data_IF_034575210165
#
_entry.id   IF_034575210165
#
_cell.length_a   1.000
_cell.length_b   1.000
_cell.length_c   1.000
_cell.angle_alpha   90.00
_cell.angle_beta   90.00
_cell.angle_gamma   90.00
#
_symmetry.space_group_name_H-M   'P 1'
#
loop_
_entity.id
_entity.type
_entity.pdbx_description
1 polymer ?
#
# COMPACT_ATOMS: atom_id res chain seq x y z
N UNK A 1 -57.98 33.80 -17.68
CA UNK A 1 -57.20 32.66 -17.34
C UNK A 1 -56.14 31.91 -18.24
N UNK A 2 -54.92 31.98 -17.40
CA UNK A 2 -53.76 31.31 -18.07
C UNK A 2 -52.47 31.27 -17.20
N UNK A 3 -52.05 31.00 -16.53
CA UNK A 3 -51.01 31.25 -15.77
C UNK A 3 -50.50 29.95 -15.00
N UNK A 4 -50.31 28.70 -15.79
CA UNK A 4 -49.49 27.54 -15.34
C UNK A 4 -48.65 26.78 -16.47
N UNK A 5 -47.61 27.20 -16.76
CA UNK A 5 -46.40 26.89 -17.64
C UNK A 5 -45.24 27.39 -17.52
N UNK A 6 -44.25 27.67 -16.67
CA UNK A 6 -43.11 27.97 -16.10
C UNK A 6 -42.58 27.14 -14.93
N UNK A 7 -43.01 26.57 -14.83
CA UNK A 7 -42.44 26.28 -13.13
C UNK A 7 -41.73 24.41 -13.07
N UNK A 8 -41.52 23.86 -14.63
CA UNK A 8 -41.21 22.58 -14.26
C UNK A 8 -39.60 22.16 -15.27
N UNK A 9 -39.13 23.43 -15.94
CA UNK A 9 -37.85 23.26 -16.25
C UNK A 9 -36.69 23.89 -16.18
N UNK A 10 -36.87 24.21 -14.71
CA UNK A 10 -35.88 24.51 -13.52
C UNK A 10 -34.99 23.47 -12.57
N UNK A 11 -35.86 22.57 -12.24
CA UNK A 11 -35.81 21.75 -11.35
C UNK A 11 -34.58 20.29 -11.94
N UNK A 12 -34.79 20.37 -13.36
CA UNK A 12 -34.06 18.95 -14.29
C UNK A 12 -32.64 19.50 -13.95
N UNK A 13 -32.19 21.41 -14.04
CA UNK A 13 -30.79 20.99 -14.51
C UNK A 13 -29.45 21.69 -13.05
N UNK A 14 -30.89 21.30 -12.25
CA UNK A 14 -30.11 21.31 -10.52
C UNK A 14 -29.34 20.14 -10.13
N UNK A 15 -30.09 18.85 -10.81
CA UNK A 15 -29.97 17.74 -10.17
C UNK A 15 -29.04 17.09 -11.31
N UNK A 16 -28.42 17.46 -12.44
CA UNK A 16 -27.48 16.54 -13.39
C UNK A 16 -25.83 17.29 -13.10
N UNK A 17 -25.78 18.93 -12.03
CA UNK A 17 -24.68 19.12 -11.77
C UNK A 17 -23.78 18.76 -10.37
N UNK A 18 -24.99 18.04 -9.89
CA UNK A 18 -24.65 17.49 -8.14
C UNK A 18 -24.08 16.19 -8.18
N UNK A 19 -24.49 15.50 -9.80
CA UNK A 19 -23.69 14.34 -9.32
C UNK A 19 -22.45 14.08 -10.33
N UNK A 20 -22.38 15.22 -10.97
CA UNK A 20 -20.90 15.51 -11.58
C UNK A 20 -19.84 15.60 -10.40
N UNK A 21 -20.43 16.09 -9.22
CA UNK A 21 -19.48 17.22 -8.41
C UNK A 21 -18.98 15.41 -7.28
N UNK A 22 -20.17 14.82 -6.71
CA UNK A 22 -20.31 13.60 -6.26
C UNK A 22 -18.89 12.39 -6.65
N UNK A 23 -18.77 12.61 -8.07
CA UNK A 23 -17.23 11.83 -8.23
C UNK A 23 -15.76 12.62 -8.68
N UNK A 24 -15.81 13.67 -8.31
CA UNK A 24 -14.80 14.75 -8.11
C UNK A 24 -14.27 14.93 -7.24
N UNK A 25 -14.77 14.26 -5.92
CA UNK A 25 -14.26 14.46 -4.63
C UNK A 25 -14.17 13.85 -3.56
N UNK A 26 -13.35 12.93 -3.76
CA UNK A 26 -12.58 11.88 -3.40
C UNK A 26 -10.94 11.73 -3.68
N UNK A 27 -10.23 12.38 -4.54
CA UNK A 27 -9.26 12.47 -5.12
C UNK A 27 -8.89 13.44 -4.25
N UNK A 28 -8.73 13.65 -2.85
CA UNK A 28 -7.48 14.65 -1.94
C UNK A 28 -6.51 14.37 -2.81
N UNK A 29 -6.30 15.91 -3.44
CA UNK A 29 -4.52 16.16 -3.23
C UNK A 29 -3.91 14.92 -2.54
N UNK A 30 -3.35 13.98 -2.44
CA UNK A 30 -1.88 12.98 -1.58
C UNK A 30 -1.17 13.87 -2.01
N UNK A 31 -0.80 14.87 -1.32
CA UNK A 31 0.21 15.37 -1.18
C UNK A 31 1.71 14.86 -0.04
N UNK A 32 2.47 14.89 -0.45
CA UNK A 32 3.00 13.95 1.02
C UNK A 32 3.71 15.57 1.17
N UNK A 33 4.44 15.38 2.75
CA UNK A 33 4.81 16.21 3.69
C UNK A 33 6.06 17.34 3.38
N UNK A 34 6.88 15.76 2.70
CA UNK A 34 8.11 16.86 1.93
C UNK A 34 7.69 17.24 0.33
N UNK A 35 6.06 17.34 0.23
CA UNK A 35 5.84 17.22 -1.67
C UNK A 35 6.50 16.22 -2.20
N UNK A 36 6.81 14.85 -2.18
CA UNK A 36 7.23 13.82 -2.51
C UNK A 36 6.44 13.69 -3.52
N UNK A 37 6.41 13.34 -4.93
CA UNK A 37 5.62 12.80 -6.18
C UNK A 37 6.11 11.34 -5.75
N UNK A 38 5.53 10.09 -5.02
CA UNK A 38 5.70 9.09 -4.85
C UNK A 38 4.95 8.14 -6.47
N UNK A 39 4.20 8.66 -7.44
CA UNK A 39 4.06 8.34 -8.76
C UNK A 39 5.38 7.97 -9.17
N UNK A 40 5.84 9.16 -9.41
CA UNK A 40 7.36 9.30 -9.85
C UNK A 40 8.30 7.93 -9.73
N UNK A 41 8.13 7.65 -8.27
CA UNK A 41 9.06 6.23 -8.06
C UNK A 41 8.69 5.08 -8.05
N UNK A 42 7.17 5.00 -7.74
CA UNK A 42 6.29 3.90 -7.94
C UNK A 42 6.43 3.61 -9.13
N UNK A 43 5.76 3.88 -10.01
CA UNK A 43 5.50 4.05 -11.34
C UNK A 43 4.20 2.63 -11.03
N UNK A 44 3.25 3.09 -10.17
CA UNK A 44 2.15 1.70 -9.86
C UNK A 44 1.40 2.56 -8.59
N UNK A 45 0.17 2.47 -9.40
CA UNK A 45 -1.20 3.67 -8.43
C UNK A 45 -1.34 2.54 -6.98
N UNK A 46 -1.32 1.09 -7.27
CA UNK A 46 -1.49 0.44 -5.97
C UNK A 46 -0.17 1.07 -4.85
N UNK A 47 0.95 0.60 -5.21
CA UNK A 47 1.79 1.34 -4.58
C UNK A 47 2.09 2.72 -4.15
N UNK A 48 1.77 3.63 -5.03
CA UNK A 48 1.93 4.96 -4.70
C UNK A 48 0.74 5.27 -3.59
N UNK A 49 -0.32 5.16 -3.79
CA UNK A 49 -1.43 4.76 -2.60
C UNK A 49 -1.21 4.27 -1.03
N UNK A 50 -0.27 3.37 -1.18
CA UNK A 50 -0.10 2.82 -0.38
C UNK A 50 1.03 3.58 0.44
N UNK A 51 2.12 4.17 -0.52
CA UNK A 51 2.79 5.33 0.39
C UNK A 51 2.45 6.74 0.81
N UNK A 52 1.54 7.02 0.81
CA UNK A 52 0.64 8.20 0.72
C UNK A 52 -0.49 8.03 1.81
N UNK A 53 -0.49 6.62 2.15
CA UNK A 53 -1.49 6.25 3.31
C UNK A 53 -0.42 5.68 3.97
N UNK A 54 0.76 5.23 4.47
CA UNK A 54 1.63 5.02 5.30
C UNK A 54 2.48 6.47 5.67
N UNK A 55 3.24 7.04 4.60
CA UNK A 55 3.71 8.38 5.34
C UNK A 55 3.48 9.14 6.31
N UNK A 56 2.20 9.38 6.92
CA UNK A 56 2.10 9.89 8.06
C UNK A 56 2.48 8.66 9.41
N UNK A 57 2.30 7.77 8.99
CA UNK A 57 2.87 6.94 10.66
C UNK A 57 4.27 6.93 9.73
N UNK A 58 4.74 6.63 9.08
CA UNK A 58 6.22 6.29 9.44
C UNK A 58 6.93 8.02 9.98
N UNK A 59 6.36 9.14 9.47
CA UNK A 59 7.16 9.93 10.32
C UNK A 59 7.06 10.26 11.04
N UNK A 60 5.96 9.72 11.81
CA UNK A 60 6.02 9.81 13.48
C UNK A 60 6.88 8.89 13.86
N UNK A 61 7.16 7.67 13.43
CA UNK A 61 8.08 6.53 13.63
C UNK A 61 10.00 7.23 13.29
N UNK A 62 10.17 7.96 12.31
CA UNK A 62 11.27 8.69 12.09
C UNK A 62 11.10 9.76 12.92
N UNK A 63 10.53 10.71 13.59
CA UNK A 63 10.31 11.84 14.69
C UNK A 63 10.88 10.58 15.77
N UNK A 64 10.48 9.88 16.29
CA UNK A 64 10.79 8.74 17.55
C UNK A 64 12.51 8.37 17.49
N UNK A 65 12.65 8.31 16.00
CA UNK A 65 13.98 8.05 16.03
C UNK A 65 15.05 8.89 15.84
N UNK A 66 14.30 10.02 16.04
CA UNK A 66 15.80 11.34 16.07
C UNK A 66 16.02 11.74 14.49
N UNK A 67 15.61 10.95 13.38
CA UNK A 67 16.00 11.39 11.94
C UNK A 67 15.53 12.84 11.50
N UNK A 68 17.13 13.47 10.77
CA UNK A 68 17.25 14.49 9.87
C UNK A 68 16.02 14.47 9.03
N UNK A 69 16.17 15.76 8.70
CA UNK A 69 14.92 16.01 7.37
C UNK A 69 15.21 15.29 6.22
N UNK A 70 16.27 15.23 5.78
CA UNK A 70 17.42 14.34 4.73
C UNK A 70 17.01 12.75 4.78
N UNK A 71 17.32 12.27 5.33
CA UNK A 71 17.11 11.18 6.21
C UNK A 71 15.87 11.11 6.23
N UNK A 72 14.44 11.48 6.25
CA UNK A 72 13.72 10.84 5.82
C UNK A 72 12.97 11.23 4.82
N UNK A 73 13.23 12.33 3.89
CA UNK A 73 12.96 12.22 2.35
C UNK A 73 13.21 11.00 2.15
N UNK A 74 14.98 11.12 2.38
CA UNK A 74 15.54 9.60 1.56
C UNK A 74 15.16 8.23 1.87
N UNK A 75 14.27 8.17 3.37
CA UNK A 75 14.43 6.67 3.69
C UNK A 75 12.47 6.59 3.01
N UNK A 76 11.93 7.85 2.55
CA UNK A 76 10.48 7.63 2.22
C UNK A 76 10.57 7.60 0.59
N UNK A 77 11.72 7.92 -0.49
CA UNK A 77 12.00 7.89 -1.78
C UNK A 77 13.06 6.33 -1.79
N UNK A 78 13.32 6.38 -1.17
CA UNK A 78 13.82 4.94 -0.99
C UNK A 78 13.39 3.53 -0.84
N UNK A 79 12.09 3.77 -0.09
CA UNK A 79 11.03 2.91 0.40
C UNK A 79 10.43 2.93 -1.11
N UNK A 80 9.92 3.72 -1.76
CA UNK A 80 8.92 4.11 -2.56
C UNK A 80 9.98 3.47 -4.48
N UNK A 81 10.90 3.24 -3.87
CA UNK A 81 11.58 2.76 -5.07
C UNK A 81 12.17 1.29 -4.75
N UNK A 82 12.05 0.91 -3.55
CA UNK A 82 12.38 -0.45 -3.81
C UNK A 82 11.25 -1.27 -3.16
N UNK A 83 9.91 -0.72 -3.40
CA UNK A 83 8.68 -1.16 -3.14
C UNK A 83 8.41 -1.56 -4.87
N UNK A 84 8.95 -0.48 -5.67
CA UNK A 84 8.62 -0.24 -7.19
C UNK A 84 9.61 -1.35 -7.98
N UNK A 85 10.38 -2.17 -7.15
CA UNK A 85 11.24 -2.77 -7.76
C UNK A 85 11.37 -4.04 -7.53
N UNK A 86 10.07 -4.51 -6.62
CA UNK A 86 10.04 -5.69 -5.36
C UNK A 86 11.08 -6.07 -5.14
N UNK A 87 11.55 -5.13 -4.23
CA UNK A 87 13.00 -5.42 -3.84
C UNK A 87 12.50 -5.29 -1.86
N UNK A 88 12.09 -6.18 -1.49
CA UNK A 88 12.05 -6.08 0.03
C UNK A 88 13.54 -6.25 1.00
N UNK A 89 13.65 -4.93 0.76
CA UNK A 89 15.26 -4.84 1.99
C UNK A 89 14.60 -5.25 4.02
N UNK A 90 15.18 -5.79 4.50
CA UNK A 90 15.33 -5.76 6.27
C UNK A 90 14.87 -4.20 6.50
N UNK A 91 15.29 -3.32 6.39
CA UNK A 91 14.92 -1.95 6.97
C UNK A 91 13.28 -1.42 6.29
N UNK A 92 12.80 -1.65 5.42
CA UNK A 92 11.75 -1.62 4.64
C UNK A 92 10.92 -2.44 5.84
N UNK A 93 10.69 -3.29 6.10
CA UNK A 93 10.19 -4.61 6.88
C UNK A 93 9.70 -3.87 8.19
N UNK A 94 10.81 -3.66 8.61
CA UNK A 94 11.29 -3.05 10.14
C UNK A 94 10.25 -1.78 9.99
N UNK A 95 10.78 -0.79 9.21
CA UNK A 95 9.98 0.46 9.27
C UNK A 95 8.12 0.31 9.06
N UNK A 96 7.94 -0.31 7.86
CA UNK A 96 6.47 -1.13 7.81
C UNK A 96 5.82 -1.48 9.04
N UNK A 97 6.92 -2.46 9.58
CA UNK A 97 6.38 -3.32 11.10
C UNK A 97 5.96 -2.06 12.22
N UNK A 98 6.69 -0.87 11.91
CA UNK A 98 6.52 -0.29 12.82
C UNK A 98 5.40 0.60 12.97
N UNK A 99 5.13 0.71 12.24
CA UNK A 99 4.25 1.99 11.07
C UNK A 99 2.69 1.47 10.98
N UNK A 100 3.01 0.39 10.15
CA UNK A 100 1.67 0.20 10.24
C UNK A 100 1.34 -1.32 9.08
N UNK A 101 2.29 -2.35 9.40
CA UNK A 101 1.51 -3.71 8.92
C UNK A 101 0.67 -4.53 8.38
N UNK A 102 -0.70 -3.71 8.62
CA UNK A 102 -2.02 -4.19 8.14
C UNK A 102 -2.07 -3.21 7.12
N UNK A 103 -1.17 -2.13 6.75
CA UNK A 103 -1.34 -1.44 5.11
C UNK A 103 -1.03 -2.54 4.16
N UNK A 104 -0.18 -3.58 4.36
CA UNK A 104 0.41 -3.93 3.22
C UNK A 104 -0.82 -5.22 2.91
N UNK A 105 -1.83 -5.21 3.44
CA UNK A 105 -3.22 -6.00 2.82
C UNK A 105 -3.12 -5.64 0.96
N UNK A 106 -2.62 -3.83 1.11
CA UNK A 106 -2.97 -3.52 -0.56
C UNK A 106 -1.89 -4.02 -1.49
N UNK A 107 -0.91 -4.63 -1.39
CA UNK A 107 -0.22 -5.96 -2.40
C UNK A 107 -0.73 -6.80 -2.48
N UNK A 108 -1.42 -7.82 -2.10
CA UNK A 108 -2.29 -8.76 -2.52
C UNK A 108 -2.75 -7.95 -3.65
N UNK A 109 -3.36 -6.82 -4.05
CA UNK A 109 -4.31 -6.64 -5.26
C UNK A 109 -3.00 -6.49 -6.50
N UNK A 110 -1.77 -6.24 -6.37
CA UNK A 110 -0.64 -6.60 -7.25
C UNK A 110 -0.90 -7.43 -7.94
N UNK A 111 -0.19 -7.91 -9.31
CA UNK A 111 0.06 -8.83 -9.97
C UNK A 111 0.98 -10.04 -9.59
N UNK A 112 0.53 -10.92 -9.13
CA UNK A 112 1.54 -12.13 -8.12
C UNK A 112 3.19 -12.06 -8.72
N UNK A 113 2.69 -12.39 -10.33
CA UNK A 113 3.72 -12.96 -10.65
C UNK A 113 5.37 -11.95 -10.85
N UNK A 114 4.74 -10.60 -11.02
CA UNK A 114 5.48 -9.83 -10.85
C UNK A 114 6.18 -8.90 -9.40
N UNK A 115 5.04 -9.28 -8.82
CA UNK A 115 5.34 -8.30 -7.05
C UNK A 115 5.25 -9.52 -5.97
N UNK A 116 6.21 -10.23 -5.91
CA UNK A 116 6.11 -11.93 -5.20
C UNK A 116 6.01 -11.44 -3.94
N UNK A 117 7.50 -11.12 -3.70
CA UNK A 117 8.11 -10.51 -2.69
C UNK A 117 7.22 -9.40 -2.02
N UNK A 118 6.31 -8.35 -2.31
CA UNK A 118 5.28 -7.66 -1.96
C UNK A 118 4.38 -8.42 -1.37
N UNK A 119 3.58 -9.86 -1.53
CA UNK A 119 2.78 -10.62 -1.50
C UNK A 119 3.18 -11.31 -0.48
N UNK A 120 4.61 -12.05 -0.15
CA UNK A 120 4.88 -12.53 0.36
C UNK A 120 5.08 -11.42 2.51
N UNK A 121 5.22 -10.65 1.52
CA UNK A 121 5.16 -9.27 3.28
C UNK A 121 3.88 -8.91 3.60
N UNK A 122 3.19 -9.02 2.84
CA UNK A 122 1.64 -8.78 3.41
C UNK A 122 1.09 -10.26 4.00
N UNK A 123 1.38 -11.28 3.34
CA UNK A 123 1.34 -12.73 4.02
C UNK A 123 2.03 -12.65 5.43
N UNK A 124 3.29 -12.47 5.57
CA UNK A 124 4.07 -12.53 6.56
C UNK A 124 3.05 -11.96 8.38
N UNK A 125 3.10 -10.60 7.93
CA UNK A 125 2.32 -9.80 8.51
C UNK A 125 1.14 -9.91 8.86
N UNK A 126 -0.02 -10.79 7.98
CA UNK A 126 -1.04 -11.30 8.35
C UNK A 126 -1.11 -12.39 9.14
N UNK A 127 -0.18 -13.14 9.13
CA UNK A 127 -0.08 -14.63 9.82
C UNK A 127 1.06 -14.47 11.34
N UNK A 128 1.40 -13.05 11.37
CA UNK A 128 2.15 -12.84 12.48
C UNK A 128 1.08 -11.88 13.62
N UNK A 129 -0.14 -11.05 12.65
CA UNK A 129 -1.40 -10.88 12.99
C UNK A 129 -2.55 -11.87 13.89
N UNK A 130 -2.46 -13.22 13.24
CA UNK A 130 -3.66 -13.98 13.33
C UNK A 130 -2.53 -15.00 14.81
N UNK A 131 -1.62 -15.11 14.41
CA UNK A 131 -1.06 -15.79 15.46
C UNK A 131 -1.17 -15.12 17.10
N UNK A 132 -0.70 -13.36 17.19
CA UNK A 132 -0.96 -12.91 18.05
C UNK A 132 -2.05 -12.65 18.66
N UNK A 133 -3.46 -12.67 17.89
CA UNK A 133 -4.75 -12.55 18.23
C UNK A 133 -5.64 -14.21 18.69
N UNK A 134 -4.51 -15.62 18.04
CA UNK A 134 -4.73 -16.48 18.25
C UNK A 134 -4.25 -16.66 20.21
N UNK A 135 -2.77 -16.42 20.16
CA UNK A 135 -2.19 -16.81 21.37
C UNK A 135 -1.77 -16.04 22.74
N UNK A 136 -1.82 -14.82 22.29
CA UNK A 136 -1.75 -13.58 22.97
C UNK A 136 -0.50 -13.02 23.07
N UNK A 137 0.12 -13.67 22.65
CA UNK A 137 2.36 -13.60 22.48
C UNK A 137 2.21 -13.02 20.79
N UNK A 138 3.50 -12.74 20.94
CA UNK A 138 3.87 -12.54 19.26
C UNK A 138 4.48 -13.75 19.14
N UNK A 139 4.75 -14.19 17.82
CA UNK A 139 5.99 -15.10 16.93
C UNK A 139 6.66 -14.81 17.43
N UNK A 140 8.03 -16.08 17.67
CA UNK A 140 9.36 -15.88 17.88
C UNK A 140 10.02 -15.50 16.41
N UNK A 141 11.06 -15.04 16.61
CA UNK A 141 11.64 -14.89 15.02
C UNK A 141 12.35 -16.46 13.84
N UNK A 142 12.11 -17.45 15.09
CA UNK A 142 12.23 -18.78 14.45
C UNK A 142 10.96 -18.81 13.75
N UNK A 143 9.73 -18.89 14.84
CA UNK A 143 8.70 -19.70 14.60
C UNK A 143 8.25 -18.81 13.26
N UNK A 144 8.30 -17.58 13.05
CA UNK A 144 7.86 -16.60 11.58
C UNK A 144 8.87 -16.96 10.78
N UNK A 145 10.33 -17.36 10.71
CA UNK A 145 10.82 -17.84 9.69
C UNK A 145 10.32 -19.71 9.16
N UNK A 146 9.80 -19.85 10.12
CA UNK A 146 9.25 -21.61 9.93
C UNK A 146 7.98 -20.92 9.17
N UNK A 147 6.97 -20.35 9.32
CA UNK A 147 6.07 -19.86 8.53
C UNK A 147 6.11 -19.91 7.39
N UNK A 148 7.22 -19.11 7.43
CA UNK A 148 7.69 -18.30 5.91
C UNK A 148 7.58 -19.28 4.57
N UNK A 149 9.11 -20.31 5.53
CA UNK A 149 9.66 -21.23 4.60
C UNK A 149 8.40 -22.66 4.31
N UNK A 150 7.73 -22.76 5.23
CA UNK A 150 6.24 -23.72 4.66
C UNK A 150 5.54 -22.94 3.63
N UNK A 151 4.88 -22.05 3.63
CA UNK A 151 4.51 -21.19 2.59
C UNK A 151 5.33 -20.84 1.09
N UNK A 152 6.88 -20.64 1.01
CA UNK A 152 7.40 -20.98 0.13
C UNK A 152 7.46 -22.34 -0.57
N UNK A 153 7.62 -23.36 0.36
CA UNK A 153 7.81 -24.99 -0.05
C UNK A 153 6.39 -25.24 -0.55
N UNK A 154 5.07 -24.75 -0.18
CA UNK A 154 4.01 -25.10 -0.36
C UNK A 154 3.19 -24.40 -1.82
N UNK A 155 3.74 -23.44 -1.69
CA UNK A 155 3.10 -22.20 -2.96
C UNK A 155 4.25 -21.71 -3.73
N UNK A 156 6.05 -21.49 -3.49
CA UNK A 156 6.74 -21.18 -4.03
C UNK A 156 7.37 -22.29 -5.63
N UNK A 157 6.90 -23.53 -5.66
CA UNK A 157 6.91 -24.38 -6.90
C UNK A 157 6.08 -23.49 -7.73
N UNK A 158 4.97 -22.58 -7.96
CA UNK A 158 4.48 -21.75 -8.72
C UNK A 158 5.47 -20.62 -9.53
N UNK A 159 6.46 -19.98 -8.20
CA UNK A 159 7.55 -19.07 -8.42
C UNK A 159 9.01 -19.38 -9.21
N UNK A 160 8.95 -20.76 -9.30
CA UNK A 160 10.39 -21.27 -9.49
C UNK A 160 9.90 -21.55 -10.98
N UNK A 161 8.85 -22.41 -11.33
CA UNK A 161 8.22 -22.30 -13.19
C UNK A 161 8.31 -21.53 -13.80
N UNK A 162 8.30 -20.14 -13.56
CA UNK A 162 8.67 -18.26 -14.08
C UNK A 162 9.80 -18.46 -14.58
N UNK A 163 10.90 -18.87 -14.10
CA UNK A 163 12.33 -18.21 -14.29
C UNK A 163 12.53 -19.63 -15.93
N UNK A 164 11.92 -20.60 -15.68
CA UNK A 164 12.24 -21.19 -16.76
C UNK A 164 11.33 -20.83 -18.28
N UNK A 165 10.69 -20.25 -18.09
CA UNK A 165 9.35 -19.73 -19.14
C UNK A 165 10.35 -18.18 -19.79
N UNK A 166 11.29 -17.70 -18.92
CA UNK A 166 12.54 -16.15 -19.38
C UNK A 166 13.04 -16.38 -20.37
N UNK A 167 13.67 -18.17 -20.96
CA UNK A 167 14.94 -18.89 -21.25
C UNK A 167 14.80 -19.26 -22.45
N UNK A 168 13.49 -18.54 -23.26
CA UNK A 168 13.32 -19.62 -24.48
C UNK A 168 12.53 -18.32 -25.42
#
# INVERSE_FOLDING_TARGET
MKWSAILLTVLSFVWQNANANANANAQENKTSAYGINYQEHTFNEILTEFMYGIEPKLLKHYEQLNLTKEEKIWGLEGMAEALAMNNIFSTIVKDIEAADPDATVAFTKLPKERYSKLHLLAKHFRIKKEYKEKFGVELTEEEAKKSLKLYQALFGKEYEAEKDTIKH
#
